data_IF_632622671403
#
_entry.id   IF_632622671403
#
_cell.length_a   1.000
_cell.length_b   1.000
_cell.length_c   1.000
_cell.angle_alpha   90.00
_cell.angle_beta   90.00
_cell.angle_gamma   90.00
#
_symmetry.space_group_name_H-M   'P 1'
#
loop_
_entity.id
_entity.type
_entity.pdbx_description
1 polymer ?
#
# COMPACT_ATOMS: atom_id res chain seq x y z
N UNK A 1 -7.95 -2.07 -7.10
CA UNK A 1 -7.32 -2.11 -8.11
C UNK A 1 -5.83 -1.97 -8.03
N UNK A 2 -4.69 -1.59 -7.08
CA UNK A 2 -3.47 -1.31 -7.22
C UNK A 2 -2.54 -1.82 -7.68
N UNK A 3 -2.49 -1.81 -8.81
CA UNK A 3 -1.48 -2.81 -9.75
C UNK A 3 -1.68 -2.68 -11.18
N UNK A 4 -1.27 -2.83 -11.86
CA UNK A 4 -1.11 -3.66 -13.34
C UNK A 4 -1.73 -4.75 -13.91
N UNK A 5 -2.13 -4.35 -14.93
CA UNK A 5 -2.61 -5.57 -16.20
C UNK A 5 -1.65 -5.72 -16.92
N UNK A 6 -0.84 -4.87 -17.87
CA UNK A 6 0.24 -4.81 -18.43
C UNK A 6 1.26 -3.72 -18.33
N UNK A 7 2.44 -3.54 -18.18
CA UNK A 7 3.55 -2.75 -17.70
C UNK A 7 3.64 -1.97 -18.49
N UNK A 8 3.60 -2.24 -20.55
CA UNK A 8 3.45 -1.41 -21.28
C UNK A 8 2.53 -0.07 -21.42
N UNK A 9 2.18 0.56 -20.79
CA UNK A 9 1.08 1.44 -20.26
C UNK A 9 1.06 2.16 -18.73
N UNK A 10 2.07 1.37 -17.88
CA UNK A 10 2.06 1.71 -16.66
C UNK A 10 3.27 2.43 -16.35
N UNK A 11 3.33 3.63 -15.42
CA UNK A 11 4.42 3.78 -15.15
C UNK A 11 4.28 3.63 -13.53
N UNK A 12 4.61 2.38 -12.98
CA UNK A 12 4.54 1.98 -11.79
C UNK A 12 5.31 2.77 -10.58
N UNK A 13 6.70 3.72 -11.05
CA UNK A 13 6.68 4.33 -10.10
C UNK A 13 6.11 5.34 -9.40
N UNK A 14 5.73 6.20 -10.39
CA UNK A 14 4.58 7.37 -10.60
C UNK A 14 3.06 6.99 -9.66
N UNK A 15 2.91 5.45 -10.29
CA UNK A 15 1.36 5.11 -9.14
C UNK A 15 2.01 4.23 -7.83
N UNK A 16 2.93 3.73 -7.35
CA UNK A 16 3.98 4.32 -6.40
C UNK A 16 3.75 5.48 -5.05
N UNK A 17 4.03 6.32 -5.54
CA UNK A 17 4.21 7.66 -6.03
C UNK A 17 2.92 8.21 -5.21
N UNK A 18 1.75 8.12 -6.11
CA UNK A 18 0.55 8.46 -5.54
C UNK A 18 -0.15 7.36 -4.64
N UNK A 19 -0.03 5.98 -4.73
CA UNK A 19 -0.65 5.34 -3.55
C UNK A 19 0.59 5.88 -2.36
N UNK A 20 1.43 6.40 -2.18
CA UNK A 20 2.08 6.36 -1.23
C UNK A 20 1.25 7.69 -0.26
N UNK A 21 1.07 8.98 -1.13
CA UNK A 21 0.36 9.83 -0.82
C UNK A 21 -0.88 10.28 -0.26
N UNK A 22 -2.13 8.87 -0.99
CA UNK A 22 -2.89 8.67 -0.80
C UNK A 22 -3.25 8.10 1.10
N UNK A 23 -2.05 7.29 1.04
CA UNK A 23 -1.95 7.12 2.53
C UNK A 23 -1.53 7.67 3.67
N UNK A 24 -0.56 8.73 3.60
CA UNK A 24 -0.18 9.83 3.85
C UNK A 24 -1.62 10.68 4.33
N UNK A 25 -1.77 11.01 3.25
CA UNK A 25 -3.52 11.90 3.18
C UNK A 25 -4.85 11.39 4.22
N UNK A 26 -5.09 10.00 4.27
CA UNK A 26 -5.69 8.76 5.25
C UNK A 26 -5.10 9.22 6.62
N UNK A 27 -3.62 8.85 6.79
CA UNK A 27 -3.31 8.70 8.13
C UNK A 27 -3.41 10.13 8.55
N UNK A 28 -2.97 11.27 8.41
CA UNK A 28 -3.68 13.17 8.58
C UNK A 28 -4.55 12.93 9.05
N UNK A 29 -5.66 12.85 7.99
CA UNK A 29 -7.54 12.55 8.25
C UNK A 29 -7.71 11.88 9.72
N UNK A 30 -6.78 10.20 9.48
CA UNK A 30 -7.41 9.55 11.00
C UNK A 30 -6.83 10.20 12.08
N UNK A 31 -5.69 10.98 11.97
CA UNK A 31 -5.41 12.34 13.36
C UNK A 31 -5.91 12.71 13.19
N UNK A 32 -6.60 13.84 12.82
CA UNK A 32 -7.58 15.07 13.13
C UNK A 32 -8.82 14.73 13.44
N UNK A 33 -9.19 13.74 13.30
CA UNK A 33 -10.28 12.79 13.72
C UNK A 33 -10.33 12.58 15.39
N UNK A 34 -8.92 12.09 15.60
CA UNK A 34 -8.89 11.39 16.81
C UNK A 34 -9.08 9.61 17.04
N UNK A 35 -8.63 9.35 15.38
CA UNK A 35 -9.25 7.88 15.14
C UNK A 35 -8.03 6.88 15.71
N UNK A 36 -8.01 6.44 17.14
CA UNK A 36 -7.47 5.61 17.48
C UNK A 36 -7.09 3.69 17.11
N UNK A 37 -7.59 3.51 15.71
CA UNK A 37 -7.14 2.26 15.42
C UNK A 37 -6.25 1.99 14.91
N UNK A 38 -5.71 0.94 14.36
CA UNK A 38 -4.61 0.45 13.53
C UNK A 38 -5.08 0.67 12.35
N UNK A 39 -4.28 1.49 11.32
CA UNK A 39 -4.60 1.17 9.97
C UNK A 39 -3.32 -0.31 9.44
N UNK A 40 -4.25 -1.21 8.55
CA UNK A 40 -3.40 -2.00 8.08
C UNK A 40 -3.43 -2.28 6.42
N UNK A 41 -2.29 -2.65 5.89
CA UNK A 41 -2.05 -3.01 4.36
C UNK A 41 -2.10 -4.55 4.26
N UNK A 42 -2.77 -5.00 3.25
CA UNK A 42 -3.20 -6.62 2.97
C UNK A 42 -2.20 -7.14 1.80
N UNK A 43 -1.26 -7.44 2.18
CA UNK A 43 -0.04 -8.15 1.02
C UNK A 43 -1.11 -9.20 0.22
N UNK A 44 -1.44 -8.78 -1.15
CA UNK A 44 -1.68 -9.78 -2.04
C UNK A 44 -1.07 -9.83 -3.25
N UNK A 45 -0.74 -10.94 -3.83
CA UNK A 45 0.48 -11.16 -5.31
C UNK A 45 -0.40 -10.76 -6.51
N UNK A 46 -1.09 -11.15 -6.64
CA UNK A 46 -2.22 -10.91 -7.78
C UNK A 46 -3.98 -10.96 -7.74
N UNK A 47 -4.65 -10.88 -8.84
CA UNK A 47 -5.79 -10.93 -9.17
C UNK A 47 -6.97 -9.87 -8.25
N UNK A 48 -7.57 -8.99 -9.45
CA UNK A 48 -7.75 -9.72 -10.92
C UNK A 48 -6.91 -8.68 -11.87
N UNK A 49 -5.60 -8.21 -11.16
CA UNK A 49 -4.31 -7.52 -11.84
C UNK A 49 -3.55 -9.02 -11.94
N UNK A 50 -2.95 -8.61 -13.18
CA UNK A 50 -1.49 -9.00 -13.31
C UNK A 50 -0.03 -9.42 -12.46
N UNK A 51 -0.01 -7.77 -11.76
CA UNK A 51 0.79 -8.20 -10.83
C UNK A 51 0.28 -6.64 -9.48
N UNK A 52 -0.15 -6.98 -8.33
CA UNK A 52 -0.47 -5.92 -7.28
C UNK A 52 0.93 -5.59 -6.75
N UNK A 53 0.58 -4.38 -6.08
CA UNK A 53 1.51 -3.88 -5.82
C UNK A 53 2.46 -3.88 -4.57
N UNK A 54 1.09 -4.24 -3.62
CA UNK A 54 1.25 -4.96 -2.35
C UNK A 54 1.27 -6.06 -2.01
N UNK A 55 2.30 -7.03 -3.05
CA UNK A 55 2.81 -7.99 -3.24
C UNK A 55 2.74 -9.31 -2.42
N UNK A 56 3.33 -8.95 -1.25
CA UNK A 56 4.16 -10.22 -0.49
C UNK A 56 4.23 -9.21 1.04
N UNK A 57 4.68 -9.84 2.32
CA UNK A 57 4.87 -9.04 3.32
C UNK A 57 6.59 -8.13 3.34
N UNK A 58 7.26 -8.45 2.45
CA UNK A 58 8.73 -8.01 2.31
C UNK A 58 8.48 -6.91 1.37
N UNK A 59 7.69 -7.10 0.43
CA UNK A 59 7.52 -5.43 -0.72
C UNK A 59 6.90 -4.88 -0.20
N UNK A 60 5.38 -5.18 0.76
CA UNK A 60 4.71 -4.43 1.64
C UNK A 60 5.68 -2.99 2.68
N UNK A 61 6.48 -4.28 3.45
CA UNK A 61 7.10 -3.53 4.35
C UNK A 61 8.61 -2.86 3.60
N UNK A 62 8.97 -2.79 2.56
CA UNK A 62 9.99 -1.86 1.98
C UNK A 62 9.15 -0.60 1.27
N UNK A 63 7.92 -0.87 0.83
CA UNK A 63 7.36 0.46 0.24
C UNK A 63 6.62 1.33 1.49
N UNK A 64 6.36 0.86 2.85
CA UNK A 64 5.98 1.60 4.09
C UNK A 64 7.41 1.95 4.39
N UNK A 65 8.31 1.23 4.79
CA UNK A 65 9.49 2.55 4.85
C UNK A 65 10.29 3.03 4.32
N UNK A 66 10.18 2.88 2.78
CA UNK A 66 10.32 3.98 1.69
C UNK A 66 10.00 5.38 1.63
N UNK A 67 8.50 4.97 2.44
CA UNK A 67 7.92 6.13 1.82
C UNK A 67 7.69 6.85 3.71
N UNK A 68 8.14 6.65 4.73
CA UNK A 68 7.89 6.84 6.06
C UNK A 68 6.74 6.74 6.92
N UNK A 69 5.93 4.98 6.27
CA UNK A 69 4.45 5.06 7.03
C UNK A 69 4.52 3.67 7.16
N UNK A 70 5.48 3.44 7.92
CA UNK A 70 6.09 1.74 8.67
C UNK A 70 6.00 2.09 10.47
N UNK A 71 5.42 3.60 10.82
CA UNK A 71 4.92 3.92 11.94
C UNK A 71 3.84 3.61 12.33
N UNK A 72 2.86 3.88 10.77
CA UNK A 72 1.13 4.25 11.16
C UNK A 72 0.28 3.35 10.23
N UNK A 73 1.19 2.23 9.63
CA UNK A 73 0.19 0.86 8.93
C UNK A 73 1.35 -0.51 9.80
N UNK A 74 0.32 -1.15 9.53
CA UNK A 74 0.91 -3.18 9.85
C UNK A 74 0.59 -3.89 8.88
N UNK A 75 0.67 -5.01 8.96
CA UNK A 75 -0.04 -6.06 8.03
C UNK A 75 -1.20 -6.45 8.59
N UNK A 76 -2.18 -6.79 7.19
CA UNK A 76 -3.12 -8.60 7.29
C UNK A 76 -2.38 -8.73 6.60
N UNK A 77 -2.03 -10.07 7.34
CA UNK A 77 -2.10 -11.52 6.43
C UNK A 77 -2.83 -12.37 6.12
N UNK A 78 -3.19 -12.66 4.90
CA UNK A 78 -4.07 -13.77 4.61
C UNK A 78 -3.17 -14.98 3.89
N UNK A 79 -3.77 -16.11 4.37
CA UNK A 79 -2.78 -17.16 4.14
C UNK A 79 -2.96 -18.45 2.36
N UNK A 80 -4.15 -17.54 1.65
CA UNK A 80 -4.37 -18.11 0.62
C UNK A 80 -3.70 -17.83 -0.79
#
# INVERSE_FOLDING_TARGET
>A
RDGYVNLLNTDMKRELDHLAKFFHLAVDYKKKIGFGGQFLIEPKPKEPTTHQYDFDAAACIAFLRTYGLDKDLKLNIETN
#
